data_IF_772393906637
#
_entry.id   IF_772393906637
#
_cell.length_a   1.000
_cell.length_b   1.000
_cell.length_c   1.000
_cell.angle_alpha   90.00
_cell.angle_beta   90.00
_cell.angle_gamma   90.00
#
_symmetry.space_group_name_H-M   'P 1'
#
loop_
_entity.id
_entity.type
_entity.pdbx_description
1 polymer ?
#
# COMPACT_ATOMS: atom_id res chain seq x y z
N UNK A 1 -33.76 34.00 10.38
CA UNK A 1 -33.07 33.19 9.29
C UNK A 1 -32.13 32.44 9.90
N UNK A 2 -31.99 31.06 9.76
CA UNK A 2 -30.52 30.36 9.77
C UNK A 2 -29.84 30.54 8.61
N UNK A 3 -28.25 30.72 8.51
CA UNK A 3 -27.51 30.71 7.59
C UNK A 3 -27.65 28.99 7.16
N UNK A 4 -28.59 29.38 5.68
CA UNK A 4 -28.26 28.05 4.36
C UNK A 4 -27.10 27.01 5.14
N UNK A 5 -26.70 26.36 5.46
CA UNK A 5 -25.69 25.35 5.25
C UNK A 5 -25.79 25.16 3.88
N UNK A 6 -24.86 25.58 2.90
CA UNK A 6 -24.84 25.82 1.72
C UNK A 6 -23.99 24.15 1.55
N UNK A 7 -25.43 22.98 1.04
CA UNK A 7 -24.51 22.20 1.28
C UNK A 7 -23.86 21.82 -0.17
N UNK A 8 -22.27 21.26 0.12
CA UNK A 8 -21.19 21.23 -1.07
C UNK A 8 -21.68 20.33 -2.02
N UNK A 9 -21.83 20.39 -3.72
CA UNK A 9 -22.22 19.24 -4.38
C UNK A 9 -20.35 18.95 -4.64
N UNK A 10 -19.92 18.39 -4.19
CA UNK A 10 -18.49 17.90 -4.38
C UNK A 10 -18.85 16.27 -4.19
N UNK A 11 -18.55 15.89 -5.43
CA UNK A 11 -18.18 14.26 -5.86
C UNK A 11 -16.86 13.64 -5.66
N UNK A 12 -15.63 14.10 -6.20
CA UNK A 12 -14.30 13.90 -5.70
C UNK A 12 -13.59 15.16 -5.53
N UNK A 13 -12.85 14.84 -4.47
CA UNK A 13 -11.56 15.73 -3.76
C UNK A 13 -10.48 14.99 -4.21
N UNK A 14 -9.23 15.66 -5.22
CA UNK A 14 -8.20 14.67 -5.49
C UNK A 14 -6.87 16.26 -5.10
N UNK A 15 -6.17 15.88 -3.80
CA UNK A 15 -5.23 16.69 -3.45
C UNK A 15 -4.00 16.15 -3.18
N UNK A 16 -3.37 15.03 -3.94
CA UNK A 16 -2.54 14.19 -3.98
C UNK A 16 -1.12 15.04 -3.58
N UNK A 17 -0.27 14.99 -3.42
CA UNK A 17 1.37 15.53 -3.60
C UNK A 17 1.37 17.16 -3.40
N UNK A 18 0.92 17.33 -2.10
CA UNK A 18 1.33 18.87 -1.77
C UNK A 18 1.65 19.33 -0.42
N UNK A 19 1.54 19.92 -0.13
CA UNK A 19 1.96 20.50 1.35
C UNK A 19 0.94 21.03 2.84
N UNK A 20 -0.42 20.19 2.21
CA UNK A 20 -1.44 20.40 3.09
C UNK A 20 -1.42 20.26 4.50
N UNK A 21 -1.55 20.66 5.26
CA UNK A 21 -1.11 20.50 6.92
C UNK A 21 -2.16 20.81 7.61
N UNK A 22 -1.97 20.43 8.98
CA UNK A 22 -3.36 20.73 10.08
C UNK A 22 -4.02 19.48 10.09
N UNK A 23 -5.52 19.69 10.75
CA UNK A 23 -5.83 18.69 11.04
C UNK A 23 -7.09 17.82 9.90
N UNK A 24 -7.81 17.00 9.47
CA UNK A 24 -8.57 16.40 8.79
C UNK A 24 -9.66 17.83 8.03
N UNK A 25 -9.90 18.13 7.26
CA UNK A 25 -10.60 19.47 6.62
C UNK A 25 -12.16 19.61 7.11
N UNK A 26 -12.52 20.36 8.12
CA UNK A 26 -13.55 20.29 8.65
C UNK A 26 -14.85 20.38 7.68
N UNK A 27 -14.66 21.60 6.55
CA UNK A 27 -14.97 21.88 6.04
C UNK A 27 -16.05 20.60 4.91
N UNK A 28 -15.37 19.36 5.01
CA UNK A 28 -16.00 17.94 4.64
C UNK A 28 -17.32 17.59 4.93
N UNK A 29 -17.47 18.30 6.26
CA UNK A 29 -18.75 17.51 6.42
C UNK A 29 -20.06 17.98 5.81
N UNK A 30 -19.54 19.26 5.01
CA UNK A 30 -20.97 19.63 4.46
C UNK A 30 -20.76 19.42 2.92
N UNK A 31 -19.76 17.67 2.48
CA UNK A 31 -19.77 17.34 1.38
C UNK A 31 -20.60 15.58 1.11
N UNK A 32 -21.63 15.84 1.53
CA UNK A 32 -22.42 14.56 1.38
C UNK A 32 -22.48 13.66 0.11
N UNK A 33 -22.10 14.93 -0.99
CA UNK A 33 -22.42 13.69 -2.22
C UNK A 33 -20.83 12.78 -2.47
N UNK A 34 -19.82 13.08 -1.66
CA UNK A 34 -18.70 12.92 -1.63
C UNK A 34 -18.46 11.43 -1.68
N UNK A 35 -18.08 10.79 -2.89
CA UNK A 35 -17.58 9.72 -3.05
C UNK A 35 -16.29 9.22 -3.18
N UNK A 36 -15.10 10.09 -3.17
CA UNK A 36 -13.63 9.64 -3.38
C UNK A 36 -12.98 10.82 -2.98
N UNK A 37 -12.31 10.93 -1.67
CA UNK A 37 -11.16 11.33 -1.08
C UNK A 37 -9.95 10.66 -0.94
N UNK A 38 -9.47 11.68 -2.02
CA UNK A 38 -7.66 11.18 -2.57
C UNK A 38 -6.41 12.33 -1.71
N UNK A 39 -5.95 12.14 -0.54
CA UNK A 39 -5.29 13.00 -0.05
C UNK A 39 -3.52 12.43 0.52
N UNK A 40 -3.39 11.64 -0.41
CA UNK A 40 -1.90 11.04 -0.54
C UNK A 40 -0.92 12.33 -0.58
N UNK A 41 0.39 11.68 0.13
CA UNK A 41 1.21 12.94 0.21
C UNK A 41 1.15 14.02 0.72
N UNK A 42 0.50 14.28 1.88
CA UNK A 42 0.87 15.50 2.50
C UNK A 42 0.79 15.54 3.85
N UNK A 43 1.12 16.56 4.77
CA UNK A 43 1.45 16.85 5.93
C UNK A 43 0.42 16.92 6.93
N UNK A 44 -0.94 16.63 6.76
CA UNK A 44 -2.06 15.97 7.79
C UNK A 44 -1.93 15.16 9.12
N UNK A 45 -2.30 16.11 10.14
CA UNK A 45 -1.97 15.33 11.44
C UNK A 45 -3.21 15.40 12.36
N UNK A 46 -3.13 14.24 13.37
CA UNK A 46 -4.23 14.33 14.22
C UNK A 46 -5.12 13.10 13.83
N UNK A 47 -6.13 12.67 14.43
CA UNK A 47 -6.73 11.60 14.29
C UNK A 47 -8.02 11.63 13.53
N UNK A 48 -8.32 10.54 13.16
CA UNK A 48 -9.51 10.66 12.17
C UNK A 48 -10.73 10.57 12.57
N UNK A 49 -11.35 11.93 11.82
CA UNK A 49 -12.80 12.46 12.93
C UNK A 49 -13.87 10.94 12.88
N UNK A 50 -14.78 10.77 13.53
CA UNK A 50 -15.54 9.69 14.08
C UNK A 50 -16.64 10.34 13.09
N UNK A 51 -16.76 11.56 12.43
CA UNK A 51 -18.04 12.08 12.16
C UNK A 51 -17.81 11.80 10.26
N UNK A 52 -16.73 11.52 9.88
CA UNK A 52 -16.36 11.10 8.69
C UNK A 52 -17.42 10.16 8.24
N UNK A 53 -17.89 8.81 8.85
CA UNK A 53 -19.26 8.26 7.94
C UNK A 53 -20.85 8.73 8.41
N UNK A 54 -20.71 9.60 9.26
CA UNK A 54 -21.81 10.50 9.11
C UNK A 54 -22.01 11.37 8.55
N UNK A 55 -21.14 11.69 8.16
CA UNK A 55 -21.04 13.36 7.06
C UNK A 55 -20.58 12.88 5.52
N UNK A 56 -20.31 11.83 5.47
CA UNK A 56 -19.79 11.40 3.74
C UNK A 56 -20.14 10.24 3.84
N UNK A 57 -21.66 10.05 3.79
CA UNK A 57 -22.52 8.61 3.96
C UNK A 57 -22.20 7.94 2.17
N UNK A 58 -21.97 8.22 1.13
CA UNK A 58 -21.68 7.72 0.19
C UNK A 58 -20.34 7.81 -0.30
N UNK A 59 -18.95 8.05 0.64
CA UNK A 59 -17.95 7.97 0.63
C UNK A 59 -17.57 6.36 0.20
N UNK A 60 -16.76 6.04 -1.10
CA UNK A 60 -16.71 4.81 -1.66
C UNK A 60 -15.30 4.71 -1.78
N UNK A 61 -14.06 5.31 -1.61
CA UNK A 61 -12.60 5.50 -1.85
C UNK A 61 -12.58 6.47 -1.13
N UNK A 62 -11.25 6.02 -0.13
CA UNK A 62 -10.61 6.92 1.00
C UNK A 62 -8.80 6.98 1.16
N UNK A 63 -8.50 7.26 0.70
CA UNK A 63 -7.50 7.30 0.50
C UNK A 63 -5.90 9.03 1.32
N UNK A 64 -5.31 8.22 2.55
CA UNK A 64 -4.60 9.18 3.00
C UNK A 64 -3.18 8.46 3.40
N UNK A 65 -2.73 7.67 2.88
CA UNK A 65 -1.38 7.34 2.72
C UNK A 65 -0.41 8.36 2.37
N UNK A 66 0.80 8.56 3.52
CA UNK A 66 1.75 9.18 3.37
C UNK A 66 0.99 10.90 4.02
N UNK A 67 0.65 10.90 5.19
CA UNK A 67 0.89 11.55 6.01
C UNK A 67 0.93 11.64 7.24
N UNK A 68 0.78 12.26 8.15
CA UNK A 68 0.83 12.02 9.41
C UNK A 68 -0.47 11.68 10.49
N UNK A 69 -0.98 11.29 10.38
CA UNK A 69 -2.45 10.94 11.02
C UNK A 69 -2.07 9.70 12.30
N UNK A 70 -2.47 10.16 13.06
CA UNK A 70 -2.12 9.74 14.16
C UNK A 70 -3.82 8.76 15.15
N UNK A 71 -3.43 8.21 16.07
CA UNK A 71 -4.96 7.61 17.30
C UNK A 71 -5.01 6.61 16.36
N UNK A 72 -6.30 5.58 16.66
CA UNK A 72 -6.85 4.85 16.45
C UNK A 72 -7.80 4.76 15.25
N UNK A 73 -7.88 3.97 14.53
CA UNK A 73 -9.02 3.89 13.70
C UNK A 73 -10.17 3.74 13.37
N UNK A 74 -11.06 4.91 13.64
CA UNK A 74 -12.15 4.49 13.85
C UNK A 74 -13.18 3.94 13.59
N UNK A 75 -14.04 2.82 14.76
CA UNK A 75 -14.88 1.86 14.22
C UNK A 75 -16.40 2.59 13.67
N UNK A 76 -16.90 3.40 13.71
CA UNK A 76 -17.93 4.12 13.25
C UNK A 76 -17.31 4.09 11.32
N UNK A 77 -16.56 3.53 10.73
CA UNK A 77 -15.87 4.28 9.52
C UNK A 77 -16.52 2.84 9.19
N UNK A 78 -17.61 1.63 9.93
CA UNK A 78 -17.25 0.37 9.46
C UNK A 78 -19.17 0.96 9.15
N UNK A 79 -19.65 2.03 9.15
CA UNK A 79 -20.85 2.80 8.98
C UNK A 79 -20.59 3.20 7.29
N UNK A 80 -20.04 3.40 6.57
CA UNK A 80 -20.22 3.66 5.16
C UNK A 80 -19.98 2.13 4.55
N UNK A 81 -21.12 2.44 4.40
CA UNK A 81 -21.86 1.24 3.94
C UNK A 81 -21.31 0.59 1.91
N UNK A 82 -20.67 2.13 1.68
CA UNK A 82 -20.12 2.30 0.17
C UNK A 82 -18.63 2.31 0.13
N UNK A 83 -18.20 2.20 1.27
CA UNK A 83 -16.61 1.94 0.91
C UNK A 83 -15.92 0.76 0.48
N UNK A 84 -15.29 0.95 -0.46
CA UNK A 84 -14.78 0.20 -1.20
C UNK A 84 -12.71 -0.44 -1.41
N UNK A 85 -12.61 1.31 -1.06
CA UNK A 85 -11.42 1.46 -1.10
C UNK A 85 -11.03 2.01 0.18
N UNK A 86 -9.98 1.45 1.23
CA UNK A 86 -9.76 2.47 2.37
C UNK A 86 -8.23 2.14 2.88
N UNK A 87 -7.27 3.34 2.20
CA UNK A 87 -6.23 3.15 2.08
C UNK A 87 -5.67 4.06 3.38
N UNK A 88 -5.07 3.83 4.42
CA UNK A 88 -4.38 4.82 5.67
C UNK A 88 -2.68 4.53 5.41
N UNK A 89 -2.17 3.78 5.09
CA UNK A 89 -0.82 3.38 4.81
C UNK A 89 0.39 4.78 4.87
N UNK A 90 1.79 4.75 5.68
CA UNK A 90 2.66 5.69 5.77
C UNK A 90 2.11 6.39 6.42
N UNK A 91 1.47 6.42 8.15
CA UNK A 91 0.95 7.31 8.88
C UNK A 91 1.38 6.58 10.16
N UNK A 92 1.01 7.60 11.46
CA UNK A 92 1.07 7.23 12.57
C UNK A 92 -0.16 6.57 13.67
N UNK A 93 -0.58 5.67 12.55
CA UNK A 93 -1.87 4.94 13.28
C UNK A 93 -1.78 3.97 14.16
N UNK A 94 -2.32 3.95 15.70
CA UNK A 94 -2.09 2.94 16.93
C UNK A 94 -3.11 2.18 17.15
N UNK A 95 -2.81 1.34 17.82
CA UNK A 95 -4.18 1.01 18.26
C UNK A 95 -4.36 -0.41 17.86
N UNK A 96 -5.30 -1.24 17.74
CA UNK A 96 -5.87 -2.39 17.24
C UNK A 96 -6.75 -2.26 15.79
N UNK A 97 -6.43 -3.11 15.26
CA UNK A 97 -7.55 -3.14 14.27
C UNK A 97 -9.21 -3.24 14.38
N UNK A 98 -10.10 -2.47 14.29
CA UNK A 98 -11.53 -2.84 14.33
C UNK A 98 -11.86 -3.71 14.21
N UNK A 99 -12.24 -5.36 15.03
CA UNK A 99 -13.38 -6.19 14.26
C UNK A 99 -14.49 -5.87 13.47
N UNK A 100 -15.26 -5.01 13.64
CA UNK A 100 -16.29 -4.13 13.27
C UNK A 100 -15.86 -3.54 12.38
N UNK A 101 -15.12 -3.67 11.45
CA UNK A 101 -14.23 -3.60 9.86
C UNK A 101 -14.75 -4.84 8.93
N UNK A 102 -15.01 -6.00 9.61
CA UNK A 102 -15.38 -7.15 9.03
C UNK A 102 -17.27 -6.93 8.65
N UNK A 103 -17.70 -5.95 9.04
CA UNK A 103 -19.43 -5.30 8.42
C UNK A 103 -18.97 -4.43 7.46
N UNK A 104 -18.19 -3.99 6.62
CA UNK A 104 -18.28 -2.91 5.49
C UNK A 104 -18.59 -3.84 4.32
N UNK A 105 -19.98 -3.15 4.18
CA UNK A 105 -20.74 -3.76 3.46
C UNK A 105 -20.57 -3.96 1.69
N UNK A 106 -19.94 -3.28 1.05
CA UNK A 106 -19.30 -2.95 -0.29
C UNK A 106 -18.11 -3.78 -0.42
N UNK A 107 -17.47 -4.12 0.36
CA UNK A 107 -16.28 -5.15 0.61
C UNK A 107 -16.86 -6.49 1.07
N UNK A 108 -18.12 -7.00 1.63
CA UNK A 108 -18.71 -7.96 1.90
C UNK A 108 -19.58 -8.85 0.01
N UNK A 109 -20.04 -7.47 -0.69
CA UNK A 109 -20.74 -7.72 -1.94
C UNK A 109 -19.98 -7.82 -2.93
N UNK A 110 -18.85 -7.27 -3.03
CA UNK A 110 -17.76 -7.32 -4.02
C UNK A 110 -18.51 -6.81 -4.89
N UNK A 111 -18.30 -6.97 -6.10
CA UNK A 111 -18.82 -6.27 -7.58
C UNK A 111 -20.36 -6.43 -7.64
N UNK A 112 -20.44 -4.87 -7.38
CA UNK A 112 -22.10 -4.73 -7.96
C UNK A 112 -21.64 -3.90 -8.68
N UNK A 113 -22.72 -3.70 -10.10
CA UNK A 113 -22.87 -3.04 -11.10
C UNK A 113 -23.35 -2.14 -10.81
N UNK A 114 -23.79 -1.64 -9.60
CA UNK A 114 -24.69 -0.26 -9.30
C UNK A 114 -23.32 0.86 -9.00
N UNK A 115 -22.27 1.04 -9.31
CA UNK A 115 -20.81 1.79 -9.06
C UNK A 115 -20.51 2.55 -10.05
N UNK A 116 -20.87 4.10 -9.71
CA UNK A 116 -20.58 4.99 -10.99
C UNK A 116 -19.02 4.97 -10.82
N UNK A 117 -18.46 5.33 -11.97
CA UNK A 117 -16.79 5.39 -11.54
C UNK A 117 -16.35 6.93 -11.00
N UNK A 118 -16.24 7.40 -9.94
CA UNK A 118 -15.89 8.87 -9.60
C UNK A 118 -14.44 9.56 -10.17
N UNK A 119 -14.12 8.79 -10.90
CA UNK A 119 -12.70 9.65 -12.02
C UNK A 119 -13.31 9.88 -13.31
N UNK A 120 -14.61 9.23 -13.46
CA UNK A 120 -15.28 9.77 -15.16
C UNK A 120 -16.22 10.29 -15.06
N UNK A 121 -15.78 11.73 -15.40
CA UNK A 121 -16.61 13.15 -15.10
C UNK A 121 -17.49 13.10 -17.17
N UNK A 122 -18.64 13.43 -17.06
CA UNK A 122 -19.49 14.13 -18.78
C UNK A 122 -19.20 15.52 -18.24
N UNK A 123 -18.85 16.21 -19.04
CA UNK A 123 -18.77 17.81 -18.77
C UNK A 123 -19.54 18.00 -20.49
N UNK A 124 -20.68 18.91 -20.41
CA UNK A 124 -21.33 19.68 -21.36
C UNK A 124 -20.36 20.38 -21.92
N UNK A 125 -19.97 20.87 -23.59
CA UNK A 125 -19.39 21.96 -23.76
C UNK A 125 -19.97 22.42 -24.86
N UNK A 126 -20.71 23.55 -25.00
CA UNK A 126 -21.56 24.12 -25.85
C UNK A 126 -20.74 24.25 -26.70
N UNK A 127 -20.70 24.35 -27.84
CA UNK A 127 -20.50 24.96 -29.18
C UNK A 127 -20.50 26.33 -29.20
N UNK A 128 -21.63 27.15 -29.11
CA UNK A 128 -21.25 28.32 -29.40
C UNK A 128 -21.89 28.76 -27.43
N UNK A 129 -20.93 29.76 -27.20
CA UNK A 129 -21.22 29.75 -25.47
C UNK A 129 -22.44 31.00 -25.60
N UNK A 130 -23.68 30.66 -26.36
CA UNK A 130 -24.53 31.67 -26.69
C UNK A 130 -25.78 30.56 -26.77
N UNK A 131 -26.08 29.43 -27.27
CA UNK A 131 -26.45 28.37 -27.32
C UNK A 131 -26.28 27.05 -26.28
N UNK A 132 -26.61 26.83 -25.69
CA UNK A 132 -26.46 25.87 -24.33
C UNK A 132 -27.42 24.51 -25.20
N UNK A 133 -28.27 24.55 -26.69
CA UNK A 133 -28.44 23.13 -27.03
C UNK A 133 -27.68 22.58 -28.20
N UNK A 134 -27.01 23.21 -28.68
CA UNK A 134 -25.50 22.37 -29.30
C UNK A 134 -24.35 22.24 -28.46
N UNK A 135 -24.20 20.97 -28.33
CA UNK A 135 -22.80 21.42 -28.08
C UNK A 135 -22.71 19.23 -27.96
N UNK A 136 -21.95 19.35 -26.63
CA UNK A 136 -21.25 17.23 -26.62
C UNK A 136 -19.81 17.14 -25.47
N UNK A 137 -20.88 16.18 -24.97
CA UNK A 137 -19.98 15.86 -23.68
C UNK A 137 -19.22 15.41 -23.97
N UNK A 138 -17.62 16.13 -23.19
CA UNK A 138 -16.47 15.45 -23.25
C UNK A 138 -16.62 14.63 -21.57
N UNK A 139 -15.41 13.88 -22.19
CA UNK A 139 -15.28 12.88 -21.04
C UNK A 139 -14.00 12.75 -20.37
N UNK A 140 -14.15 13.17 -18.95
CA UNK A 140 -12.88 13.54 -18.51
C UNK A 140 -12.48 12.10 -17.81
N UNK A 141 -11.33 12.04 -17.92
CA UNK A 141 -10.76 10.57 -16.95
C UNK A 141 -9.25 10.95 -16.16
N UNK A 142 -9.78 10.89 -14.85
CA UNK A 142 -8.49 11.04 -14.16
C UNK A 142 -7.84 9.83 -13.61
N UNK A 143 -6.57 9.62 -13.25
CA UNK A 143 -6.22 8.09 -12.27
C UNK A 143 -5.90 8.25 -11.08
N UNK A 144 -6.06 7.48 -10.44
CA UNK A 144 -5.59 7.23 -9.12
C UNK A 144 -4.73 6.44 -9.23
N UNK A 145 -3.43 6.53 -8.02
CA UNK A 145 -2.67 5.78 -7.49
C UNK A 145 -2.74 4.59 -6.48
N UNK A 146 -2.97 3.70 -6.96
CA UNK A 146 -3.24 2.38 -6.27
C UNK A 146 -1.84 1.27 -6.02
N UNK A 147 -1.88 1.10 -4.35
CA UNK A 147 -0.58 0.00 -4.49
C UNK A 147 -1.55 -1.39 -4.51
N UNK A 148 -0.77 -2.39 -4.85
CA UNK A 148 -1.33 -3.38 -5.22
C UNK A 148 0.06 -4.51 -5.68
N UNK A 149 0.25 -5.53 -4.88
CA UNK A 149 1.21 -6.36 -5.24
C UNK A 149 2.50 -5.75 -4.94
N UNK A 150 2.68 -4.94 -3.83
CA UNK A 150 3.99 -4.35 -3.48
C UNK A 150 4.24 -3.22 -4.87
N UNK A 151 3.33 -2.89 -5.39
CA UNK A 151 3.74 -1.94 -6.81
C UNK A 151 2.25 -0.94 -6.69
N UNK A 152 2.99 0.45 -7.33
CA UNK A 152 2.28 1.35 -7.52
C UNK A 152 1.61 1.86 -8.48
N UNK A 153 0.33 1.78 -8.66
CA UNK A 153 -0.31 0.86 -10.25
C UNK A 153 -1.10 2.51 -10.48
N UNK A 154 -1.39 3.01 -11.63
CA UNK A 154 -2.39 4.02 -11.51
C UNK A 154 -3.66 3.51 -12.37
N UNK A 155 -4.49 3.52 -11.59
CA UNK A 155 -5.72 2.78 -11.88
C UNK A 155 -7.10 4.30 -12.45
N UNK A 156 -8.04 3.80 -13.52
CA UNK A 156 -8.64 4.88 -14.59
C UNK A 156 -10.15 4.59 -14.44
N UNK A 157 -10.68 3.94 -15.32
CA UNK A 157 -11.85 3.54 -15.50
C UNK A 157 -11.97 2.31 -14.66
N UNK A 158 -10.93 1.77 -14.57
CA UNK A 158 -11.12 -0.07 -13.54
C UNK A 158 -11.19 -0.01 -12.28
N UNK A 159 -10.89 1.12 -11.78
CA UNK A 159 -11.02 1.67 -9.95
C UNK A 159 -12.34 1.13 -9.36
N UNK A 160 -13.42 1.19 -9.94
CA UNK A 160 -14.65 0.37 -9.67
C UNK A 160 -14.50 -1.00 -9.39
N UNK A 161 -13.43 -1.47 -9.82
CA UNK A 161 -13.39 -2.93 -9.66
C UNK A 161 -12.74 -2.86 -8.43
N UNK A 162 -11.94 -2.15 -7.84
CA UNK A 162 -11.15 -2.36 -6.71
C UNK A 162 -11.83 -2.23 -5.30
N UNK A 163 -11.03 -2.91 -4.54
CA UNK A 163 -11.83 -3.48 -4.08
C UNK A 163 -10.61 -3.91 -2.45
N UNK A 164 -10.37 -3.05 -1.36
CA UNK A 164 -9.02 -3.54 -0.46
C UNK A 164 -9.01 -2.85 0.26
N UNK A 165 -8.14 -3.05 1.27
CA UNK A 165 -7.68 -2.18 2.59
C UNK A 165 -6.46 -2.02 2.32
N UNK A 166 -5.42 -1.57 2.68
CA UNK A 166 -3.96 -1.24 2.82
C UNK A 166 -4.09 0.25 4.28
N UNK A 167 -3.19 -0.42 5.47
CA UNK A 167 -3.09 -0.15 6.42
C UNK A 167 -1.31 -0.13 6.75
N UNK A 168 -0.67 -0.79 6.18
CA UNK A 168 0.81 -1.06 6.13
C UNK A 168 1.48 0.63 6.45
N UNK A 169 2.57 0.18 7.07
CA UNK A 169 3.69 1.31 7.12
C UNK A 169 3.19 2.36 8.77
N UNK A 170 2.18 1.77 9.55
CA UNK A 170 1.70 2.56 10.87
C UNK A 170 1.98 1.64 12.08
N UNK A 171 1.61 1.81 13.26
CA UNK A 171 1.76 1.30 15.10
C UNK A 171 0.65 0.54 15.06
N UNK A 172 0.00 0.03 14.40
CA UNK A 172 -1.27 -1.11 14.48
C UNK A 172 -0.30 -2.01 15.44
N UNK A 173 -1.16 -2.27 16.40
CA UNK A 173 -0.78 -3.84 17.29
C UNK A 173 -2.32 -4.71 17.63
N UNK A 174 -2.25 -5.07 18.31
CA UNK A 174 -2.86 -6.74 18.85
C UNK A 174 -3.10 -7.58 17.81
N UNK A 175 -3.95 -8.47 17.64
CA UNK A 175 -4.26 -9.44 16.55
C UNK A 175 -5.46 -9.11 15.20
N UNK A 176 -5.19 -9.86 13.98
CA UNK A 176 -5.74 -9.56 13.25
C UNK A 176 -7.12 -10.34 13.09
N UNK A 177 -8.88 -9.17 13.41
CA UNK A 177 -9.55 -9.88 14.12
C UNK A 177 -9.95 -10.91 12.64
N UNK A 178 -10.81 -11.89 12.95
CA UNK A 178 -11.27 -13.27 12.66
C UNK A 178 -12.51 -12.47 11.41
N UNK A 179 -13.08 -11.63 11.98
CA UNK A 179 -14.23 -10.46 11.16
C UNK A 179 -13.81 -10.37 10.14
N UNK A 180 -12.45 -9.94 9.75
CA UNK A 180 -12.07 -9.67 8.51
C UNK A 180 -12.02 -10.83 7.31
N UNK A 181 -12.19 -11.44 7.65
CA UNK A 181 -12.77 -12.41 6.78
C UNK A 181 -13.36 -12.94 6.43
N UNK A 182 -14.96 -12.02 6.99
CA UNK A 182 -16.19 -12.00 6.18
C UNK A 182 -16.14 -10.87 4.98
N UNK A 183 -15.03 -10.07 4.68
CA UNK A 183 -14.95 -9.41 3.36
C UNK A 183 -14.68 -9.96 2.56
N UNK A 184 -15.31 -10.54 1.99
CA UNK A 184 -15.08 -11.58 0.97
C UNK A 184 -15.01 -11.41 -0.43
N UNK A 185 -15.25 -10.04 -0.54
CA UNK A 185 -15.05 -9.28 -1.52
C UNK A 185 -13.62 -8.50 -2.05
N UNK A 186 -12.96 -8.89 -0.64
CA UNK A 186 -11.44 -7.90 -1.12
C UNK A 186 -11.24 -8.61 -2.04
N UNK A 187 -9.88 -7.65 -2.51
CA UNK A 187 -8.35 -7.71 -3.76
C UNK A 187 -7.40 -7.39 -3.35
N UNK A 188 -7.38 -6.52 -2.33
CA UNK A 188 -6.21 -6.18 -1.67
C UNK A 188 -6.48 -6.27 -0.15
N UNK A 189 -5.32 -7.10 0.31
CA UNK A 189 -5.09 -6.85 1.85
C UNK A 189 -3.68 -6.24 2.38
N UNK A 190 -3.35 -5.22 2.59
CA UNK A 190 -2.31 -5.15 3.09
C UNK A 190 -1.83 -4.70 4.70
N UNK A 191 -1.49 -5.07 5.13
CA UNK A 191 -0.93 -4.37 6.50
C UNK A 191 0.46 -4.67 7.53
N UNK A 192 1.28 -5.18 6.24
CA UNK A 192 2.67 -4.92 6.11
C UNK A 192 3.22 -3.73 7.34
N UNK A 193 4.65 -3.94 7.76
CA UNK A 193 5.04 -3.20 8.99
C UNK A 193 4.43 -2.37 9.36
N UNK A 194 3.81 -3.21 10.87
CA UNK A 194 3.03 -2.81 11.59
C UNK A 194 3.53 -3.78 12.82
N UNK A 195 2.48 -3.73 13.86
CA UNK A 195 3.18 -4.11 15.18
C UNK A 195 2.17 -5.50 15.52
N UNK A 196 1.68 -5.61 14.55
CA UNK A 196 0.53 -7.08 15.07
C UNK A 196 1.02 -7.89 15.60
N UNK A 197 0.23 -9.25 16.06
CA UNK A 197 0.71 -10.37 16.91
C UNK A 197 -0.55 -11.25 16.95
N UNK A 198 -0.73 -12.23 18.02
CA UNK A 198 -1.62 -13.71 17.89
C UNK A 198 -1.38 -14.37 16.24
N UNK A 199 -2.33 -14.99 15.64
CA UNK A 199 -1.96 -15.70 14.58
C UNK A 199 -2.86 -14.93 13.21
N UNK A 200 -2.60 -15.81 12.14
CA UNK A 200 -3.07 -15.29 10.84
C UNK A 200 -4.62 -15.65 10.76
N UNK A 201 -5.87 -15.28 10.82
CA UNK A 201 -7.28 -15.75 11.41
C UNK A 201 -7.36 -17.34 10.39
N UNK A 202 -8.11 -18.13 11.12
CA UNK A 202 -7.98 -19.34 10.53
C UNK A 202 -9.32 -19.22 9.29
N UNK A 203 -9.89 -18.83 9.07
CA UNK A 203 -10.71 -18.79 8.41
C UNK A 203 -10.32 -17.95 7.46
N UNK A 204 -8.93 -17.19 6.77
CA UNK A 204 -8.39 -16.26 5.98
C UNK A 204 -8.79 -16.69 4.50
N UNK A 205 -9.03 -18.37 4.30
CA UNK A 205 -9.41 -18.87 2.90
C UNK A 205 -10.96 -18.56 2.28
N UNK A 206 -11.77 -18.04 3.42
CA UNK A 206 -12.84 -17.18 3.05
C UNK A 206 -12.76 -16.11 1.81
N UNK A 207 -11.38 -15.27 1.74
CA UNK A 207 -10.75 -14.56 1.22
C UNK A 207 -10.44 -14.36 -0.58
N UNK A 208 -11.61 -15.46 -0.63
CA UNK A 208 -11.35 -15.96 -2.40
C UNK A 208 -11.12 -14.92 -3.51
N UNK A 209 -10.92 -13.52 -3.60
CA UNK A 209 -10.62 -12.71 -4.47
C UNK A 209 -9.88 -12.43 -4.11
N UNK A 210 -9.00 -12.16 -3.03
CA UNK A 210 -7.89 -11.78 -2.83
C UNK A 210 -7.13 -12.07 -3.61
N UNK A 211 -6.40 -11.05 -4.41
CA UNK A 211 -5.04 -10.96 -5.36
C UNK A 211 -3.66 -10.61 -5.17
N UNK A 212 -4.26 -10.12 -4.13
CA UNK A 212 -2.96 -9.16 -2.87
C UNK A 212 -2.95 -9.58 -1.51
N UNK A 213 -1.93 -10.25 -0.90
CA UNK A 213 -2.22 -10.42 0.41
C UNK A 213 -0.37 -10.21 0.90
N UNK A 214 -0.46 -9.18 2.02
CA UNK A 214 0.79 -8.38 2.48
C UNK A 214 0.27 -8.48 4.02
N UNK A 215 0.95 -9.64 4.86
CA UNK A 215 1.35 -9.43 6.23
C UNK A 215 2.78 -9.41 7.22
N UNK A 216 2.89 -8.67 5.51
CA UNK A 216 5.19 -8.59 6.41
C UNK A 216 5.60 -7.77 7.57
N UNK A 217 6.41 -8.07 7.75
CA UNK A 217 7.04 -6.87 8.76
C UNK A 217 6.16 -6.93 10.05
N UNK A 218 5.68 -7.64 10.46
CA UNK A 218 4.96 -7.84 12.49
C UNK A 218 5.45 -9.02 13.23
N UNK A 219 4.58 -8.92 14.17
CA UNK A 219 4.85 -10.09 15.23
C UNK A 219 3.86 -11.21 14.90
N UNK A 220 3.15 -11.45 14.33
CA UNK A 220 1.99 -12.49 13.86
C UNK A 220 3.29 -14.15 14.24
N UNK A 221 2.09 -14.44 14.76
CA UNK A 221 3.12 -16.06 15.51
C UNK A 221 2.02 -17.31 14.86
N UNK A 222 2.55 -18.22 15.39
CA UNK A 222 1.54 -19.26 15.03
C UNK A 222 1.80 -20.07 13.70
N UNK A 223 0.91 -20.97 13.44
CA UNK A 223 1.20 -21.95 12.17
C UNK A 223 0.10 -21.17 10.53
N UNK A 224 0.84 -20.90 9.65
CA UNK A 224 0.16 -20.67 8.49
C UNK A 224 -1.08 -21.58 8.31
N UNK A 225 -2.09 -20.99 8.46
CA UNK A 225 -3.71 -21.81 8.35
C UNK A 225 -3.52 -22.18 6.83
N UNK A 226 -4.41 -23.85 7.10
CA UNK A 226 -4.31 -24.71 5.90
C UNK A 226 -5.78 -23.48 4.92
N UNK A 227 -6.39 -23.08 5.36
CA UNK A 227 -7.77 -22.42 4.49
C UNK A 227 -6.67 -21.49 3.87
N UNK A 228 -5.40 -20.77 3.93
CA UNK A 228 -5.17 -19.63 3.05
C UNK A 228 -4.68 -20.67 1.75
N UNK A 229 -4.72 -21.58 1.43
CA UNK A 229 -4.54 -22.50 0.33
C UNK A 229 -5.55 -22.74 -0.57
N UNK A 230 -6.88 -21.92 -0.17
CA UNK A 230 -8.44 -22.13 -0.77
C UNK A 230 -8.39 -20.64 -1.34
N UNK A 231 -7.35 -19.78 -1.40
CA UNK A 231 -7.38 -18.45 -2.15
C UNK A 231 -7.13 -18.78 -3.09
N UNK A 232 -7.77 -19.09 -4.33
CA UNK A 232 -7.59 -19.64 -5.74
C UNK A 232 -7.32 -18.02 -6.30
N UNK A 233 -7.34 -17.12 -5.91
CA UNK A 233 -7.28 -15.79 -6.59
C UNK A 233 -5.92 -14.95 -6.46
N UNK A 234 -5.13 -15.61 -5.40
CA UNK A 234 -4.19 -15.17 -4.65
C UNK A 234 -2.92 -15.15 -5.56
N UNK A 235 -2.49 -14.08 -6.15
CA UNK A 235 -0.85 -13.91 -7.14
C UNK A 235 -0.06 -13.06 -6.17
N UNK A 236 -0.51 -12.59 -5.28
CA UNK A 236 0.73 -12.28 -4.51
C UNK A 236 0.68 -12.22 -2.95
N UNK A 237 1.53 -12.73 -2.33
CA UNK A 237 1.74 -13.61 -0.93
C UNK A 237 3.00 -12.88 -0.65
N UNK A 238 3.05 -11.69 0.95
CA UNK A 238 4.42 -11.83 1.42
C UNK A 238 3.72 -11.74 3.13
N UNK A 239 4.76 -13.25 3.44
CA UNK A 239 4.39 -12.88 5.01
C UNK A 239 5.73 -12.96 5.55
N UNK A 240 6.87 -12.84 4.62
CA UNK A 240 8.39 -12.27 5.58
C UNK A 240 8.75 -11.38 6.72
N UNK A 241 9.19 -12.02 7.54
CA UNK A 241 9.58 -11.08 8.92
C UNK A 241 8.22 -11.25 10.11
N UNK A 242 7.97 -12.19 10.03
CA UNK A 242 7.40 -13.12 11.30
C UNK A 242 7.76 -13.50 12.15
N UNK A 243 6.98 -13.83 12.90
CA UNK A 243 7.34 -15.27 14.17
C UNK A 243 6.37 -16.54 13.57
N UNK A 244 6.09 -16.93 12.48
CA UNK A 244 5.78 -18.07 12.16
C UNK A 244 5.84 -19.04 12.00
N UNK A 245 5.02 -20.26 12.76
CA UNK A 245 5.84 -21.88 12.87
C UNK A 245 5.14 -23.20 12.23
N UNK A 246 5.68 -24.29 12.50
CA UNK A 246 5.23 -25.21 11.76
C UNK A 246 5.45 -25.17 10.50
N UNK A 247 4.44 -26.07 9.76
CA UNK A 247 4.79 -26.65 8.56
C UNK A 247 3.74 -25.76 7.50
N UNK A 248 4.58 -25.24 6.44
CA UNK A 248 3.68 -24.40 5.14
C UNK A 248 2.42 -25.46 4.74
N UNK A 249 1.48 -24.68 4.54
CA UNK A 249 0.69 -25.95 3.90
C UNK A 249 0.63 -26.49 2.63
N UNK A 250 0.39 -27.60 2.19
CA UNK A 250 0.60 -27.92 0.81
C UNK A 250 -0.97 -27.74 0.10
N UNK A 251 -0.76 -26.84 -0.94
CA UNK A 251 -1.62 -26.45 -2.38
C UNK A 251 -0.88 -26.20 -2.83
N UNK A 252 -1.48 -26.44 -4.56
CA UNK A 252 -1.18 -26.07 -6.02
C UNK A 252 -0.96 -24.47 -5.97
N UNK A 253 -1.87 -23.61 -5.22
CA UNK A 253 -1.96 -22.10 -4.98
C UNK A 253 -0.21 -21.76 -4.40
N UNK A 254 -0.27 -22.16 -3.13
CA UNK A 254 1.14 -21.46 -2.48
C UNK A 254 2.21 -22.13 -3.21
N UNK A 255 2.58 -23.04 -3.97
CA UNK A 255 3.49 -23.75 -4.17
C UNK A 255 3.71 -22.97 -6.18
N UNK A 256 3.31 -22.32 -5.84
CA UNK A 256 3.05 -21.19 -7.16
C UNK A 256 2.99 -20.41 -7.65
N UNK A 257 3.15 -19.91 -6.42
CA UNK A 257 3.33 -17.87 -5.78
C UNK A 257 4.87 -18.19 -5.97
N UNK A 258 5.29 -16.87 -6.80
CA UNK A 258 6.89 -16.51 -6.30
C UNK A 258 7.88 -16.97 -6.19
N UNK A 259 8.81 -16.67 -5.46
CA UNK A 259 9.84 -16.93 -4.80
C UNK A 259 9.39 -17.47 -3.71
N UNK A 260 9.91 -18.27 -2.87
CA UNK A 260 9.15 -18.96 -1.45
C UNK A 260 10.44 -18.36 -0.53
N UNK A 261 11.32 -17.88 -0.91
CA UNK A 261 12.89 -17.16 0.26
C UNK A 261 12.38 -15.89 0.56
N UNK A 262 11.76 -15.45 -1.21
CA UNK A 262 11.10 -14.11 -0.84
C UNK A 262 10.01 -13.83 0.33
N UNK A 263 8.58 -14.70 0.34
CA UNK A 263 7.71 -15.01 0.77
C UNK A 263 7.55 -15.32 2.32
N UNK A 264 8.72 -16.26 2.41
CA UNK A 264 8.54 -16.94 4.17
C UNK A 264 9.87 -16.26 4.78
N UNK A 265 11.09 -15.43 4.37
CA UNK A 265 12.04 -15.16 4.74
C UNK A 265 11.68 -14.73 6.27
N UNK A 266 12.60 -14.78 6.86
CA UNK A 266 12.77 -14.25 8.29
C UNK A 266 11.54 -14.74 9.78
N UNK A 267 11.19 -15.83 9.20
CA UNK A 267 9.99 -16.90 10.23
C UNK A 267 10.64 -17.91 9.79
N UNK A 268 11.78 -17.73 11.19
CA UNK A 268 13.04 -18.79 11.50
C UNK A 268 12.51 -20.56 11.97
N UNK A 269 11.17 -20.36 12.22
CA UNK A 269 10.45 -21.40 12.79
C UNK A 269 9.19 -22.60 11.48
N UNK A 270 9.60 -21.35 10.09
CA UNK A 270 9.10 -22.15 9.47
C UNK A 270 9.53 -23.40 8.68
N UNK A 271 8.84 -24.42 8.36
CA UNK A 271 9.44 -25.74 7.75
C UNK A 271 8.53 -26.37 6.37
N UNK A 272 9.35 -27.58 5.71
CA UNK A 272 8.26 -28.26 4.63
C UNK A 272 8.62 -27.41 3.59
N UNK A 273 8.22 -28.03 2.61
CA UNK A 273 8.00 -27.36 1.06
C UNK A 273 7.11 -26.28 0.84
N UNK A 274 7.57 -25.00 0.01
CA UNK A 274 8.37 -25.04 -0.74
C UNK A 274 9.67 -25.00 -0.16
N UNK A 275 10.21 -24.44 0.92
CA UNK A 275 11.31 -24.60 1.99
C UNK A 275 12.30 -25.53 1.79
N UNK A 276 13.75 -25.16 1.72
CA UNK A 276 14.38 -26.85 1.76
C UNK A 276 14.28 -27.32 3.26
N UNK A 277 14.36 -26.56 4.64
CA UNK A 277 14.14 -27.21 5.75
C UNK A 277 12.98 -28.16 5.93
N UNK A 278 13.39 -29.41 6.60
CA UNK A 278 13.08 -30.37 7.07
C UNK A 278 11.89 -30.03 7.80
N UNK A 279 10.52 -30.82 8.06
CA UNK A 279 10.15 -30.18 9.70
C UNK A 279 10.48 -31.63 10.42
N UNK A 280 11.77 -32.00 10.86
CA UNK A 280 11.82 -32.46 12.16
C UNK A 280 11.38 -32.25 13.41
N UNK A 281 9.86 -33.24 14.05
CA UNK A 281 10.22 -33.15 15.56
C UNK A 281 11.21 -32.74 16.20
N UNK A 282 10.81 -32.54 17.67
CA UNK A 282 12.11 -32.19 18.38
C UNK A 282 13.01 -33.60 18.80
N UNK A 283 13.88 -33.50 17.87
CA UNK A 283 15.00 -34.54 18.53
C UNK A 283 15.02 -34.27 19.60
N UNK A 284 14.90 -35.53 20.75
CA UNK A 284 15.44 -35.92 21.45
C UNK A 284 16.97 -36.00 21.24
N UNK A 285 17.63 -35.18 21.36
CA UNK A 285 19.23 -35.51 21.43
C UNK A 285 19.74 -35.91 22.35
N UNK A 286 19.58 -37.55 22.43
CA UNK A 286 20.59 -38.07 23.27
C UNK A 286 21.89 -37.72 22.18
N UNK A 287 22.85 -37.10 22.91
CA UNK A 287 24.13 -36.38 22.90
C UNK A 287 25.10 -37.51 21.82
N UNK A 288 25.35 -37.05 20.89
CA UNK A 288 26.88 -37.07 19.86
C UNK A 288 27.01 -35.81 19.58
N UNK A 289 28.48 -35.05 20.55
CA UNK A 289 28.80 -33.88 19.83
C UNK A 289 29.79 -34.10 18.67
N UNK A 290 29.15 -33.84 17.59
CA UNK A 290 30.14 -34.21 16.57
C UNK A 290 30.44 -32.43 16.05
N UNK A 291 31.72 -31.92 16.13
CA UNK A 291 31.83 -30.53 15.90
C UNK A 291 31.75 -30.33 14.37
N UNK A 292 30.76 -29.32 14.14
CA UNK A 292 31.12 -29.05 12.45
C UNK A 292 30.22 -27.36 12.28
N UNK A 293 30.36 -26.87 13.72
CA UNK A 293 29.82 -24.97 13.69
C UNK A 293 30.62 -24.47 14.36
N UNK A 294 31.96 -24.72 14.63
CA UNK A 294 32.48 -23.61 15.38
C UNK A 294 32.94 -22.67 14.04
N UNK A 295 33.42 -22.98 13.26
CA UNK A 295 34.12 -22.93 11.96
C UNK A 295 33.75 -21.57 11.29
N UNK A 296 32.29 -21.45 11.07
CA UNK A 296 31.50 -20.50 9.98
C UNK A 296 31.50 -19.23 11.59
N UNK A 297 31.17 -19.53 12.82
CA UNK A 297 30.91 -18.90 13.94
C UNK A 297 31.91 -17.76 14.02
N UNK A 298 33.47 -18.41 14.13
CA UNK A 298 34.16 -17.35 14.00
C UNK A 298 34.51 -16.38 12.97
N UNK A 299 34.39 -17.35 11.78
CA UNK A 299 34.51 -16.34 10.14
C UNK A 299 33.71 -15.30 10.35
N UNK A 300 32.37 -15.55 10.61
CA UNK A 300 31.28 -14.23 10.98
C UNK A 300 31.42 -13.44 11.95
N UNK A 301 32.29 -13.87 12.98
CA UNK A 301 32.64 -13.13 14.40
C UNK A 301 33.84 -11.83 13.74
N UNK A 302 34.59 -12.41 13.07
CA UNK A 302 36.24 -12.07 12.60
C UNK A 302 35.64 -11.18 11.57
N UNK A 303 34.29 -11.53 10.61
CA UNK A 303 34.03 -10.38 9.92
C UNK A 303 33.89 -9.07 10.25
N UNK A 304 32.58 -9.56 11.57
CA UNK A 304 32.44 -8.27 12.12
C UNK A 304 33.00 -7.44 12.71
N UNK A 305 33.60 -8.12 13.15
CA UNK A 305 34.72 -7.65 14.43
C UNK A 305 35.62 -6.76 13.40
N UNK A 306 36.28 -7.10 11.66
CA UNK A 306 36.85 -6.26 11.04
C UNK A 306 36.30 -5.24 10.65
N UNK A 307 35.31 -5.54 10.22
CA UNK A 307 33.90 -4.27 9.85
C UNK A 307 33.99 -3.31 10.70
N UNK A 308 33.74 -3.01 12.15
CA UNK A 308 33.47 -2.49 13.33
C UNK A 308 35.13 -1.67 13.04
N UNK A 309 36.08 -2.55 13.03
CA UNK A 309 37.33 -1.85 13.19
C UNK A 309 37.73 -0.98 12.05
N UNK A 310 37.28 -1.24 11.09
CA UNK A 310 37.37 -0.49 9.58
C UNK A 310 36.71 0.60 9.69
N UNK A 311 35.14 0.50 10.10
CA UNK A 311 34.82 1.69 10.31
C UNK A 311 35.52 2.69 11.51
N UNK A 312 35.72 1.97 12.13
CA UNK A 312 36.34 3.16 13.68
C UNK A 312 37.93 3.72 12.77
N UNK A 313 38.29 2.83 12.14
CA UNK A 313 39.64 3.76 11.28
C UNK A 313 39.37 5.10 10.35
N UNK A 314 37.99 4.84 9.77
CA UNK A 314 37.60 6.05 8.71
C UNK A 314 37.37 6.81 9.35
N UNK A 315 36.25 6.29 10.49
CA UNK A 315 36.17 7.54 11.60
C UNK A 315 36.77 8.20 12.26
N UNK A 316 37.64 7.69 12.59
CA UNK A 316 38.86 8.11 13.22
C UNK A 316 40.09 9.12 12.43
N UNK A 317 40.54 8.50 11.07
CA UNK A 317 40.60 9.25 9.92
C UNK A 317 39.98 10.95 9.81
N UNK A 318 38.28 10.70 9.52
CA UNK A 318 37.85 11.82 9.32
C UNK A 318 37.29 12.87 10.53
N UNK A 319 38.11 12.13 11.75
CA UNK A 319 37.90 13.05 12.67
C UNK A 319 39.23 13.98 12.99
N UNK A 320 40.09 13.54 12.77
CA UNK A 320 41.83 13.57 13.42
C UNK A 320 42.90 14.28 11.89
N UNK A 321 42.27 13.98 10.76
CA UNK A 321 43.11 14.01 9.37
C UNK A 321 42.06 15.48 8.57
N UNK A 322 42.53 16.37 8.45
CA UNK A 322 41.96 17.51 8.13
C UNK A 322 41.92 17.45 6.44
N UNK A 323 42.72 16.51 6.26
CA UNK A 323 42.84 16.54 4.48
C UNK A 323 41.95 15.17 4.29
N UNK A 324 41.85 13.97 5.08
CA UNK A 324 40.69 13.07 4.89
C UNK A 324 39.31 13.16 4.72
N UNK A 325 39.14 14.11 5.57
CA UNK A 325 37.94 14.85 5.65
C UNK A 325 37.34 16.15 4.90
N UNK A 326 38.61 16.59 4.46
CA UNK A 326 38.52 17.60 2.77
C UNK A 326 37.70 17.11 1.65
N UNK A 327 38.22 15.58 1.25
CA UNK A 327 38.92 14.71 0.32
C UNK A 327 36.95 14.12 0.32
N UNK A 328 37.05 13.38 1.22
CA UNK A 328 35.33 12.95 1.81
C UNK A 328 33.91 14.12 1.31
N UNK A 329 34.02 15.41 1.70
CA UNK A 329 33.27 16.16 1.16
C UNK A 329 33.32 16.46 0.29
N UNK A 330 34.46 16.63 -0.49
CA UNK A 330 34.35 16.49 -2.14
C UNK A 330 33.89 15.61 -3.26
N UNK A 331 33.92 14.54 -2.49
CA UNK A 331 33.81 12.98 -3.20
C UNK A 331 32.36 13.30 -2.98
N UNK A 332 31.30 13.73 -2.17
CA UNK A 332 30.06 13.41 -1.45
C UNK A 332 29.03 14.54 -2.26
N UNK A 333 29.98 15.58 -2.34
CA UNK A 333 29.79 16.56 -2.94
C UNK A 333 29.62 16.19 -4.81
N UNK A 334 30.97 15.83 -5.19
CA UNK A 334 30.55 15.11 -6.61
C UNK A 334 29.52 13.69 -6.55
N UNK A 335 29.32 13.04 -5.73
CA UNK A 335 28.55 11.95 -5.79
C UNK A 335 27.17 12.77 -5.84
N UNK A 336 27.27 13.24 -4.88
CA UNK A 336 25.32 13.89 -5.38
C UNK A 336 24.86 15.00 -6.53
N UNK A 337 26.33 15.77 -7.50
CA UNK A 337 25.60 16.48 -7.91
C UNK A 337 25.61 15.56 -9.57
N UNK A 338 26.88 14.23 -9.17
CA UNK A 338 26.12 13.58 -10.15
C UNK A 338 24.79 12.83 -10.27
N UNK A 339 24.37 12.23 -8.95
CA UNK A 339 23.16 12.01 -8.70
C UNK A 339 22.02 12.31 -9.54
N UNK A 340 22.22 14.06 -9.14
CA UNK A 340 21.36 14.92 -9.70
C UNK A 340 21.00 15.47 -11.07
N UNK A 341 22.12 15.35 -11.40
CA UNK A 341 22.22 15.49 -12.72
C UNK A 341 21.97 14.49 -13.95
N UNK A 342 22.10 13.13 -13.51
CA UNK A 342 21.74 12.05 -14.05
C UNK A 342 19.89 11.54 -14.23
N UNK A 343 19.27 12.22 -12.59
CA UNK A 343 18.05 11.93 -12.33
C UNK A 343 17.46 13.49 -13.09
N UNK A 344 18.00 14.40 -13.28
CA UNK A 344 17.93 15.83 -14.08
C UNK A 344 17.33 15.22 -16.00
N UNK A 345 18.91 14.42 -16.32
CA UNK A 345 18.97 13.79 -17.58
C UNK A 345 17.55 12.75 -18.02
N UNK A 346 17.58 12.48 -16.99
CA UNK A 346 16.36 11.21 -17.43
C UNK A 346 15.01 11.18 -17.21
N UNK A 347 14.81 12.38 -16.87
CA UNK A 347 13.59 13.68 -16.36
C UNK A 347 13.07 14.36 -17.80
N UNK A 348 14.41 14.79 -17.88
CA UNK A 348 14.42 15.68 -19.77
C UNK A 348 14.26 14.57 -20.50
N UNK A 349 14.83 13.55 -20.71
CA UNK A 349 14.79 12.58 -21.74
C UNK A 349 13.24 11.82 -21.90
N UNK A 350 12.30 11.50 -20.76
CA UNK A 350 10.99 11.34 -20.42
C UNK A 350 10.35 12.49 -20.94
N UNK A 351 10.32 13.51 -20.49
CA UNK A 351 9.45 14.69 -20.96
C UNK A 351 9.57 14.76 -23.04
N UNK A 352 10.58 14.80 -23.06
CA UNK A 352 10.87 15.11 -24.34
C UNK A 352 10.31 14.22 -25.45
N UNK A 353 10.40 12.68 -24.94
CA UNK A 353 9.55 11.17 -25.45
C UNK A 353 8.43 11.35 -25.50
N UNK A 354 8.10 11.81 -24.33
CA UNK A 354 6.28 12.56 -24.23
C UNK A 354 5.58 13.10 -24.87
N UNK A 355 6.54 14.29 -24.76
CA UNK A 355 6.02 15.67 -26.28
C UNK A 355 6.07 14.71 -27.55
N UNK A 356 7.21 13.65 -28.16
CA UNK A 356 7.19 13.69 -29.22
C UNK A 356 6.14 12.40 -29.80
N UNK A 357 5.34 11.70 -28.88
CA UNK A 357 4.55 10.88 -28.67
C UNK A 357 3.03 11.37 -28.92
N UNK A 358 2.87 12.73 -28.37
CA UNK A 358 1.67 13.60 -28.34
C UNK A 358 2.10 14.48 -29.49
N UNK A 359 2.83 14.74 -30.16
CA UNK A 359 2.81 15.58 -31.61
C UNK A 359 2.87 14.44 -32.58
N UNK A 360 3.10 13.35 -32.49
CA UNK A 360 3.13 12.79 -33.36
C UNK A 360 0.74 11.83 -32.92
N UNK A 361 0.80 11.60 -32.26
CA UNK A 361 -0.67 11.99 -31.97
C UNK A 361 -2.09 12.56 -33.27
N UNK A 362 -1.13 13.76 -32.58
CA UNK A 362 -1.64 15.33 -33.38
C UNK A 362 -1.47 15.33 -35.09
N UNK A 363 -0.86 14.90 -35.65
CA UNK A 363 -0.47 15.09 -36.89
C UNK A 363 -1.01 13.51 -37.71
N UNK A 364 -1.19 12.81 -36.81
CA UNK A 364 -1.96 11.58 -37.34
C UNK A 364 -3.60 11.73 -37.67
N UNK A 365 -4.04 12.65 -37.06
CA UNK A 365 -5.58 13.16 -36.78
C UNK A 365 -5.88 14.01 -37.70
N UNK A 366 -4.91 14.80 -37.89
CA UNK A 366 -5.17 16.07 -39.09
C UNK A 366 -4.79 15.70 -40.86
N UNK A 367 -4.14 14.28 -41.08
CA UNK A 367 -3.95 13.42 -42.20
C UNK A 367 -5.37 13.04 -42.33
N UNK A 368 -6.41 12.83 -41.77
CA UNK A 368 -7.73 11.83 -42.26
C UNK A 368 -9.01 13.05 -42.37
N UNK A 369 -8.85 14.06 -42.05
CA UNK A 369 -9.99 14.99 -42.48
C UNK A 369 -9.96 15.86 -43.71
N UNK A 370 -8.70 15.43 -44.58
CA UNK A 370 -8.66 16.06 -46.20
C UNK A 370 -8.29 15.32 -47.27
N UNK A 371 -9.09 13.92 -47.32
CA UNK A 371 -9.74 13.10 -47.92
C UNK A 371 -10.78 12.53 -48.06
N UNK A 372 -12.02 13.05 -47.59
CA UNK A 372 -13.37 13.11 -48.94
C UNK A 372 -13.97 14.22 -48.87
#
# INVERSE_FOLDING_TARGET
MSPDSTQMQLSALILYNNDLSGKFPEFLQHCQELTLLHLPHNKFVGELPIWIAEKLPRLSYLQLRYNLFSGSIPVQLTKLENLRYLDLAYNRISGSIPPTLGGLKAMIQGNSTKYTNPLVWNYYRPRNPNDFNDGYYVKYHNSLLVVVKGQELYYTSTLVYMVGLDFSCNNLGGDIPEEITSLVGLKNLNFSHNHLTGNIPEKIGLLRYVESLDLSFNMISGEIPSSLSDMASLSYLNLSFNNLSGRIPSGNQLQTLGDPDFIYIGNYYLCGPPLSRNCSGPEVTTGLLEGHSTEKTYFHLGLAVGFVMGLWLVFIGLLFLKTCRFRYFQLSDKLQDSIQTSVWKTSAEWFHKSQRIQNKKGQGQASVSEGT
#
